data_IF_204893875369
#
_entry.id   IF_204893875369
#
_cell.length_a   1.000
_cell.length_b   1.000
_cell.length_c   1.000
_cell.angle_alpha   90.00
_cell.angle_beta   90.00
_cell.angle_gamma   90.00
#
_symmetry.space_group_name_H-M   'P 1'
#
loop_
_entity.id
_entity.type
_entity.pdbx_description
1 polymer ?
#
# COMPACT_ATOMS: atom_id res chain seq x y z
N UNK A 1 -6.25 3.64 -21.42
CA UNK A 1 -5.77 2.13 -21.49
C UNK A 1 -5.01 1.34 -19.75
N UNK A 2 -5.76 1.03 -19.36
CA UNK A 2 -5.67 0.24 -17.77
C UNK A 2 -5.52 -0.78 -17.79
N UNK A 3 -4.22 -1.69 -17.21
CA UNK A 3 -3.88 -3.01 -17.11
C UNK A 3 -4.20 -3.39 -15.54
N UNK A 4 -4.76 -4.31 -15.04
CA UNK A 4 -4.78 -4.57 -14.10
C UNK A 4 -4.38 -6.22 -14.02
N UNK A 5 -3.24 -6.09 -12.87
CA UNK A 5 -2.74 -7.53 -12.65
C UNK A 5 -2.95 -7.53 -10.97
N UNK A 6 -3.64 -8.39 -10.54
CA UNK A 6 -3.89 -8.34 -9.04
C UNK A 6 -3.25 -9.83 -8.82
N UNK A 7 -2.70 -10.53 -8.02
CA UNK A 7 -2.36 -11.78 -7.54
C UNK A 7 -1.33 -12.51 -8.68
N UNK A 8 -1.02 -11.81 -9.84
CA UNK A 8 -0.01 -12.56 -10.67
C UNK A 8 1.39 -12.43 -10.97
N UNK A 9 2.17 -11.38 -9.89
CA UNK A 9 3.19 -11.81 -9.37
C UNK A 9 3.81 -12.79 -8.08
N UNK A 10 2.92 -12.72 -7.28
CA UNK A 10 3.06 -13.34 -5.91
C UNK A 10 3.69 -14.49 -6.07
N UNK A 11 4.17 -15.48 -6.98
CA UNK A 11 4.68 -16.72 -6.73
C UNK A 11 6.12 -16.70 -7.77
N UNK A 12 5.85 -15.22 -8.08
CA UNK A 12 7.66 -15.17 -8.83
C UNK A 12 8.97 -14.61 -7.80
N UNK A 13 9.80 -14.77 -8.07
CA UNK A 13 10.96 -14.46 -6.92
C UNK A 13 10.94 -12.73 -7.52
N UNK A 14 11.25 -11.63 -5.88
CA UNK A 14 11.12 -10.24 -6.28
C UNK A 14 11.84 -9.78 -7.52
N UNK A 15 13.38 -10.36 -8.05
CA UNK A 15 13.86 -9.97 -9.26
C UNK A 15 13.47 -10.05 -10.39
N UNK A 16 12.44 -10.72 -10.14
CA UNK A 16 11.57 -10.81 -11.51
C UNK A 16 10.32 -9.87 -11.37
N UNK A 17 10.44 -8.63 -10.80
CA UNK A 17 9.11 -8.36 -10.58
C UNK A 17 9.32 -7.01 -11.72
N UNK A 18 10.33 -6.41 -11.41
CA UNK A 18 11.06 -5.07 -12.26
C UNK A 18 11.66 -5.42 -13.75
N UNK A 19 11.41 -6.57 -14.00
CA UNK A 19 11.27 -7.32 -15.11
C UNK A 19 9.84 -7.49 -16.19
N UNK A 20 9.27 -7.43 -15.13
CA UNK A 20 7.57 -7.74 -15.42
C UNK A 20 6.85 -6.16 -15.53
N UNK A 21 7.39 -5.42 -14.81
CA UNK A 21 7.02 -3.95 -14.52
C UNK A 21 7.09 -3.47 -15.71
N UNK A 22 8.85 -3.83 -15.95
CA UNK A 22 9.27 -3.14 -17.32
C UNK A 22 8.48 -3.45 -18.70
N UNK A 23 8.04 -5.03 -18.85
CA UNK A 23 7.65 -5.66 -20.16
C UNK A 23 5.87 -4.81 -19.86
N UNK A 24 5.39 -4.93 -18.98
CA UNK A 24 3.78 -4.30 -18.89
C UNK A 24 3.58 -2.75 -19.40
N UNK A 25 4.89 -1.90 -18.76
CA UNK A 25 5.02 -0.38 -19.06
C UNK A 25 4.88 -0.29 -20.40
N UNK A 26 6.30 -0.75 -20.95
CA UNK A 26 6.53 -0.96 -22.32
C UNK A 26 5.03 -0.83 -23.92
N UNK A 27 4.68 -1.77 -23.11
CA UNK A 27 3.29 -2.01 -23.77
C UNK A 27 2.11 -0.62 -23.66
N UNK A 28 2.29 -0.03 -22.72
CA UNK A 28 1.39 0.76 -22.74
C UNK A 28 1.45 1.91 -23.95
N UNK A 29 -0.11 2.13 -24.16
CA UNK A 29 -0.34 3.64 -25.00
C UNK A 29 -0.23 4.90 -24.41
N UNK A 30 0.19 5.98 -24.59
CA UNK A 30 0.34 7.19 -23.74
C UNK A 30 -0.67 7.36 -23.15
N UNK A 31 -0.57 7.76 -22.00
CA UNK A 31 -1.26 7.60 -20.71
C UNK A 31 -1.92 7.08 -20.39
N UNK A 32 -1.03 5.34 -20.35
CA UNK A 32 -1.91 4.25 -19.78
C UNK A 32 -1.10 4.33 -18.58
N UNK A 33 -1.87 2.76 -17.66
CA UNK A 33 -1.44 2.66 -16.84
C UNK A 33 -1.62 1.21 -16.53
N UNK A 34 -0.35 0.31 -15.56
CA UNK A 34 -0.92 -0.98 -15.39
C UNK A 34 -1.06 -0.55 -13.23
N UNK A 35 -2.37 -0.78 -12.78
CA UNK A 35 -2.55 -1.49 -11.38
C UNK A 35 -1.72 -2.42 -11.09
N UNK A 36 -0.64 -3.29 -10.77
CA UNK A 36 -0.17 -4.47 -10.30
C UNK A 36 -0.36 -4.04 -8.55
N UNK A 37 -1.34 -5.44 -7.95
CA UNK A 37 -1.76 -5.88 -6.33
C UNK A 37 -1.53 -6.75 -6.29
N UNK A 38 -2.21 -6.44 -5.34
CA UNK A 38 -2.71 -8.31 -4.34
C UNK A 38 -3.48 -7.97 -3.25
N UNK A 39 -4.36 -9.16 -3.26
CA UNK A 39 -5.44 -9.19 -2.16
C UNK A 39 -5.70 -10.24 -1.86
N UNK A 40 -6.36 -10.44 -0.50
CA UNK A 40 -6.73 -12.01 0.04
C UNK A 40 -8.04 -12.64 -1.33
N UNK A 41 -8.19 -13.53 -0.78
CA UNK A 41 -9.31 -14.43 -1.48
C UNK A 41 -11.02 -13.74 -1.26
N UNK A 42 -10.75 -12.74 -0.10
CA UNK A 42 -12.33 -12.21 -0.10
C UNK A 42 -12.43 -10.60 -0.18
N UNK A 43 -11.20 -10.15 -0.80
CA UNK A 43 -10.80 -8.48 -1.49
C UNK A 43 -11.17 -7.88 -0.30
N UNK A 44 -11.01 -8.58 0.91
CA UNK A 44 -10.90 -7.44 2.46
C UNK A 44 -9.73 -6.63 2.54
N UNK A 45 -8.22 -7.52 1.71
CA UNK A 45 -7.50 -6.32 2.31
C UNK A 45 -6.50 -6.50 0.78
N UNK A 46 -5.86 -5.29 0.63
CA UNK A 46 -5.72 -5.47 -0.99
C UNK A 46 -4.39 -4.73 -0.78
N UNK A 47 -3.46 -4.45 -1.23
CA UNK A 47 -2.57 -3.42 -1.91
C UNK A 47 -2.15 -3.32 -3.23
N UNK A 48 -1.82 -2.40 -3.72
CA UNK A 48 -1.37 -2.35 -5.34
C UNK A 48 -0.40 -1.09 -5.37
N UNK A 49 0.45 -1.03 -6.61
CA UNK A 49 1.03 0.19 -6.97
C UNK A 49 0.91 0.47 -8.00
N UNK A 50 0.51 1.65 -8.32
CA UNK A 50 0.32 2.45 -9.51
C UNK A 50 1.57 2.56 -10.27
N UNK A 51 1.45 1.80 -11.79
CA UNK A 51 2.84 2.36 -12.66
C UNK A 51 2.04 2.64 -13.47
N UNK A 52 3.17 3.64 -14.22
CA UNK A 52 3.26 4.34 -15.33
C UNK A 52 4.49 4.00 -16.55
N UNK A 53 4.48 4.86 -17.69
CA UNK A 53 5.39 4.83 -18.73
C UNK A 53 6.66 5.29 -17.89
N UNK A 54 6.98 5.64 -16.84
CA UNK A 54 8.15 6.26 -16.12
C UNK A 54 8.42 5.56 -14.76
N UNK A 55 7.49 4.47 -14.29
CA UNK A 55 7.80 3.34 -13.40
C UNK A 55 6.48 3.74 -12.50
N UNK A 56 7.29 3.34 -11.13
CA UNK A 56 6.43 2.93 -10.45
C UNK A 56 6.10 4.30 -9.70
N UNK A 57 4.72 4.94 -9.37
CA UNK A 57 4.26 6.01 -8.78
C UNK A 57 3.90 6.07 -7.36
N UNK A 58 2.80 5.00 -7.13
CA UNK A 58 2.19 5.10 -5.68
C UNK A 58 2.36 3.74 -5.24
N UNK A 59 2.03 3.15 -3.77
CA UNK A 59 1.67 2.19 -3.50
C UNK A 59 0.10 2.96 -2.75
N UNK A 60 -0.75 2.03 -2.66
CA UNK A 60 -2.10 2.06 -2.12
C UNK A 60 -2.18 1.04 -1.19
N UNK A 61 -2.72 0.94 -0.16
CA UNK A 61 -3.17 0.00 1.19
C UNK A 61 -4.49 0.44 1.35
N UNK A 62 -5.08 -1.28 1.00
CA UNK A 62 -7.14 -0.82 1.19
C UNK A 62 -7.29 -2.24 2.26
N UNK A 63 -8.25 -1.76 3.54
CA UNK A 63 -9.01 -2.97 3.95
C UNK A 63 -10.37 -2.63 4.30
N UNK A 64 -11.50 -3.74 4.15
CA UNK A 64 -12.23 -3.63 4.43
C UNK A 64 -12.36 -3.07 6.24
N UNK A 65 -12.38 -2.19 6.54
CA UNK A 65 -12.69 -1.44 8.00
C UNK A 65 -13.59 -2.42 8.89
N UNK A 66 -14.76 -2.83 8.39
CA UNK A 66 -15.42 -3.97 9.44
C UNK A 66 -15.01 -4.81 9.98
N UNK A 67 -13.72 -5.53 8.90
CA UNK A 67 -12.84 -6.87 9.48
C UNK A 67 -11.65 -6.93 9.51
N UNK A 68 -11.22 -5.13 9.77
CA UNK A 68 -9.85 -4.94 10.04
C UNK A 68 -9.53 -5.34 11.30
N UNK A 69 -8.74 -5.95 11.48
CA UNK A 69 -8.10 -6.84 13.00
C UNK A 69 -6.95 -5.54 13.96
N UNK A 70 -6.03 -5.78 12.70
CA UNK A 70 -5.04 -4.53 13.06
C UNK A 70 -4.30 -4.09 11.70
N UNK A 71 -4.09 -2.57 11.03
CA UNK A 71 -3.27 -2.20 9.90
C UNK A 71 -2.53 -3.81 9.62
N UNK A 72 -1.45 -4.31 10.82
CA UNK A 72 -0.58 -5.00 10.40
C UNK A 72 -0.64 -5.87 9.63
N UNK A 73 -1.97 -6.71 9.12
CA UNK A 73 -2.36 -7.55 8.72
C UNK A 73 -2.61 -7.16 7.25
N UNK A 74 -2.34 -5.92 6.49
CA UNK A 74 -2.22 -5.43 5.13
C UNK A 74 -0.52 -5.76 4.68
N UNK A 75 0.16 -5.89 5.55
CA UNK A 75 1.87 -6.59 5.24
C UNK A 75 1.81 -7.63 4.63
N UNK A 76 0.31 -8.84 5.09
CA UNK A 76 0.26 -10.13 4.42
C UNK A 76 0.02 -10.40 2.53
N UNK A 77 -0.23 -8.78 2.52
CA UNK A 77 -1.22 -8.52 1.37
C UNK A 77 -0.19 -7.52 0.29
N UNK A 78 1.20 -7.42 0.55
CA UNK A 78 1.84 -6.12 0.08
C UNK A 78 1.78 -6.91 -1.22
N UNK A 79 2.53 -6.05 -2.37
CA UNK A 79 3.40 -6.58 -3.25
C UNK A 79 4.40 -6.96 -3.43
N UNK A 80 5.04 -8.08 -4.33
CA UNK A 80 5.92 -8.83 -4.22
C UNK A 80 7.25 -8.34 -4.20
N UNK A 81 7.27 -6.83 -5.12
CA UNK A 81 8.35 -5.95 -4.74
C UNK A 81 8.56 -5.47 -3.13
N UNK A 82 7.59 -5.16 -2.53
CA UNK A 82 7.78 -5.25 -1.15
C UNK A 82 7.33 -5.98 0.39
N UNK A 83 6.83 -7.02 0.17
CA UNK A 83 6.10 -8.00 0.79
C UNK A 83 7.24 -8.81 1.72
N UNK A 84 9.09 -9.34 1.49
CA UNK A 84 9.89 -9.35 1.89
C UNK A 84 10.34 -8.72 2.39
N UNK A 85 10.36 -7.18 2.10
CA UNK A 85 10.87 -6.04 2.93
C UNK A 85 10.27 -5.52 3.92
N UNK A 86 9.72 -5.79 4.39
CA UNK A 86 8.46 -5.35 5.43
C UNK A 86 9.34 -6.21 6.63
N UNK A 87 10.34 -5.60 6.86
CA UNK A 87 11.16 -6.42 7.79
C UNK A 87 12.17 -4.75 8.53
N UNK A 88 12.29 -4.75 10.07
CA UNK A 88 12.83 -3.30 10.50
C UNK A 88 14.13 -2.65 9.60
N UNK A 89 14.03 -1.93 9.49
CA UNK A 89 15.10 -0.60 8.83
C UNK A 89 14.72 -0.05 7.68
N UNK A 90 13.87 -0.98 6.65
CA UNK A 90 13.01 -0.73 5.56
C UNK A 90 11.79 0.23 5.79
N UNK A 91 11.76 1.15 4.78
CA UNK A 91 10.39 1.89 4.64
C UNK A 91 9.28 1.70 4.90
N UNK A 92 9.10 0.35 4.09
CA UNK A 92 7.37 -0.39 4.10
C UNK A 92 7.17 -0.32 5.65
N UNK A 93 7.95 -1.25 6.21
CA UNK A 93 7.87 -1.89 7.62
C UNK A 93 7.60 -0.57 8.41
N UNK A 94 8.40 0.15 8.37
CA UNK A 94 7.82 1.94 9.16
C UNK A 94 6.89 2.45 9.09
N UNK A 95 6.50 2.34 7.93
CA UNK A 95 4.67 2.73 7.38
C UNK A 95 3.80 2.07 8.14
N UNK A 96 4.35 0.44 7.94
CA UNK A 96 3.22 -0.51 8.71
C UNK A 96 3.07 -0.48 10.35
N UNK A 97 4.23 -0.40 10.70
CA UNK A 97 4.22 0.04 11.98
C UNK A 97 3.73 1.13 12.93
N UNK A 98 4.10 2.35 11.84
CA UNK A 98 3.27 3.52 12.25
C UNK A 98 1.86 3.55 12.36
N UNK A 99 1.21 3.11 11.41
CA UNK A 99 -0.47 2.74 11.12
C UNK A 99 -1.20 1.52 12.20
N UNK A 100 -0.49 0.53 12.48
CA UNK A 100 -0.57 -0.08 13.74
C UNK A 100 -0.30 0.70 15.45
N UNK A 101 0.62 0.89 15.49
CA UNK A 101 1.29 2.23 16.23
C UNK A 101 -0.32 3.13 16.92
N UNK A 102 -0.63 3.72 15.56
CA UNK A 102 -1.45 4.81 15.71
C UNK A 102 -2.56 4.01 15.65
N UNK A 103 -3.36 3.34 15.69
CA UNK A 103 -4.59 1.98 15.34
C UNK A 103 -4.35 1.72 16.92
N UNK A 104 -3.77 1.19 17.64
CA UNK A 104 -3.54 0.89 18.89
C UNK A 104 -4.11 2.18 19.42
N UNK A 105 -3.48 3.32 19.65
CA UNK A 105 -3.39 4.17 19.89
C UNK A 105 -5.19 4.66 19.96
N UNK A 106 -5.59 4.28 18.74
CA UNK A 106 -6.97 4.99 18.24
C UNK A 106 -8.22 4.11 19.43
N UNK A 107 -7.52 3.01 20.17
CA UNK A 107 -8.36 1.83 20.32
C UNK A 107 -9.41 2.82 21.42
N UNK A 108 -9.60 4.07 22.11
CA UNK A 108 -11.26 4.23 22.39
C UNK A 108 -11.90 5.16 21.48
N UNK A 109 -11.59 4.83 20.21
CA UNK A 109 -12.52 5.08 19.04
C UNK A 109 -13.28 4.37 18.36
N UNK A 110 -13.52 2.90 18.66
CA UNK A 110 -13.63 2.13 18.43
C UNK A 110 -14.99 2.08 18.46
N UNK A 111 -15.61 2.43 19.45
CA UNK A 111 -17.36 2.73 19.74
C UNK A 111 -17.86 3.46 19.18
N UNK A 112 -17.23 4.42 18.29
CA UNK A 112 -17.42 5.40 17.35
C UNK A 112 -18.01 4.26 15.76
N UNK A 113 -16.97 3.06 15.92
CA UNK A 113 -16.82 2.46 15.02
C UNK A 113 -15.74 2.28 14.18
N UNK A 114 -15.64 1.28 12.99
CA UNK A 114 -14.17 0.88 12.34
C UNK A 114 -13.60 2.82 11.36
N UNK A 115 -15.10 2.72 10.90
CA UNK A 115 -14.49 3.92 9.97
C UNK A 115 -13.93 5.04 11.30
N UNK A 116 -14.45 5.46 12.15
CA UNK A 116 -14.00 6.39 12.93
C UNK A 116 -12.26 6.24 13.54
N UNK A 117 -12.13 5.03 13.84
CA UNK A 117 -11.29 4.95 14.29
C UNK A 117 -9.85 4.52 13.47
N UNK A 118 -10.54 4.09 11.90
CA UNK A 118 -9.45 4.36 11.07
C UNK A 118 -9.04 5.95 10.55
N UNK A 119 -10.20 6.48 10.61
CA UNK A 119 -9.92 8.38 10.29
C UNK A 119 -8.71 8.75 11.13
N UNK A 120 -8.98 8.19 12.70
CA UNK A 120 -8.03 8.70 13.55
C UNK A 120 -6.64 8.26 13.64
N UNK A 121 -6.66 6.65 12.99
CA UNK A 121 -5.55 6.19 12.90
C UNK A 121 -4.54 7.33 11.75
N UNK A 122 -5.18 6.96 11.01
CA UNK A 122 -4.39 7.85 9.59
C UNK A 122 -4.20 9.34 9.35
N UNK A 123 -5.14 9.96 10.21
CA UNK A 123 -4.98 11.09 10.68
C UNK A 123 -3.74 11.75 11.84
N UNK A 124 -3.91 10.84 12.64
CA UNK A 124 -2.34 10.43 13.37
C UNK A 124 -0.94 10.37 12.57
N UNK A 125 -1.28 9.20 11.90
CA UNK A 125 0.15 9.20 10.95
C UNK A 125 0.59 10.19 10.30
N UNK A 126 -0.03 10.88 9.98
CA UNK A 126 0.13 12.10 8.95
C UNK A 126 0.39 12.83 9.71
N UNK A 127 -0.13 13.56 10.25
CA UNK A 127 0.03 14.20 11.63
C UNK A 127 1.60 14.07 11.88
N UNK A 128 1.89 12.93 12.41
CA UNK A 128 3.56 12.25 12.43
C UNK A 128 4.15 12.97 11.46
N UNK A 129 3.90 12.92 10.13
CA UNK A 129 5.27 13.64 9.00
C UNK A 129 5.00 12.40 7.98
N UNK A 130 4.05 11.70 7.98
CA UNK A 130 3.61 10.55 6.80
C UNK A 130 3.28 10.99 5.67
N UNK A 131 3.79 11.26 4.21
CA UNK A 131 3.39 12.00 3.18
C UNK A 131 1.96 11.04 2.82
N UNK A 132 0.86 10.81 3.56
CA UNK A 132 -0.45 10.49 2.97
C UNK A 132 -0.76 11.59 1.87
N UNK A 133 -1.24 10.72 0.94
CA UNK A 133 -1.78 11.02 -0.20
C UNK A 133 -3.36 11.42 0.40
N UNK A 134 -4.45 12.10 -0.55
CA UNK A 134 -5.55 12.21 -0.54
C UNK A 134 -5.93 12.91 0.62
N UNK A 135 -7.53 12.92 0.60
CA UNK A 135 -8.36 13.87 1.86
C UNK A 135 -9.22 12.62 2.99
N UNK A 136 -9.90 13.09 4.24
CA UNK A 136 -10.21 12.39 5.05
C UNK A 136 -11.87 11.44 4.13
N UNK A 137 -12.16 11.88 3.14
CA UNK A 137 -13.41 11.43 2.17
C UNK A 137 -12.81 10.12 1.40
N UNK A 138 -11.67 10.18 0.97
CA UNK A 138 -11.13 8.48 0.81
C UNK A 138 -10.47 8.26 1.90
N UNK A 139 -10.34 8.54 3.13
CA UNK A 139 -9.62 7.57 3.76
C UNK A 139 -10.82 6.83 4.10
N UNK A 140 -11.88 7.30 5.23
CA UNK A 140 -12.75 6.74 5.08
C UNK A 140 -13.76 5.56 4.14
N UNK A 141 -12.84 5.06 3.11
CA UNK A 141 -13.20 3.71 2.21
C UNK A 141 -11.98 2.65 3.17
N UNK A 142 -11.15 2.73 3.59
CA UNK A 142 -10.33 2.35 4.06
C UNK A 142 -8.60 2.07 3.61
N UNK A 143 -8.73 3.37 2.62
CA UNK A 143 -7.46 3.39 1.45
C UNK A 143 -6.90 4.52 2.07
N UNK A 144 -4.90 4.19 2.26
CA UNK A 144 -4.51 5.18 2.28
C UNK A 144 -3.18 4.98 0.84
N UNK A 145 -3.03 6.00 0.48
CA UNK A 145 -1.98 6.63 -0.79
C UNK A 145 -0.77 6.64 -0.13
N UNK A 146 0.41 6.29 -0.54
CA UNK A 146 1.48 7.33 -0.63
C UNK A 146 2.62 7.38 -1.87
N UNK A 147 3.31 8.09 -1.93
CA UNK A 147 4.45 8.30 -3.62
C UNK A 147 5.50 7.03 -3.09
N UNK A 148 5.60 6.34 -4.16
CA UNK A 148 6.50 5.16 -4.13
C UNK A 148 7.28 5.10 -3.44
N UNK A 149 8.38 6.43 -3.90
CA UNK A 149 9.77 6.94 -3.30
C UNK A 149 9.59 6.79 -1.49
N UNK A 150 8.66 6.96 -0.77
CA UNK A 150 8.11 7.07 0.31
C UNK A 150 8.48 5.28 0.69
N UNK A 151 8.35 4.59 0.27
CA UNK A 151 7.97 3.10 0.30
C UNK A 151 8.83 2.27 -0.20
N UNK A 152 9.91 2.40 -1.02
CA UNK A 152 10.31 1.77 -1.83
C UNK A 152 11.84 1.01 -1.43
N UNK A 153 12.08 0.04 -1.49
CA UNK A 153 12.83 -0.84 -0.96
C UNK A 153 14.35 0.22 -1.08
N UNK A 154 15.24 0.09 0.11
CA UNK A 154 16.28 1.18 0.85
C UNK A 154 17.18 0.82 -0.47
N UNK A 155 17.68 -0.40 -0.85
CA UNK A 155 18.56 -0.28 -1.98
C UNK A 155 18.40 0.56 -3.46
N UNK A 156 17.27 0.83 -3.50
CA UNK A 156 16.63 1.52 -4.94
C UNK A 156 16.91 3.23 -4.44
N UNK A 157 17.15 3.46 -3.25
CA UNK A 157 17.60 5.07 -2.78
C UNK A 157 19.07 5.14 -2.55
N UNK A 158 19.80 4.09 -2.41
CA UNK A 158 21.18 4.10 -2.13
C UNK A 158 21.96 4.23 -3.43
N UNK A 159 20.91 4.82 -4.73
CA UNK A 159 21.86 4.70 -6.08
C UNK A 159 21.89 5.94 -6.56
#
# INVERSE_FOLDING_TARGET
MVVRAFNVLRQYEEAAVEVAWRTMTAALAPGGAVVEGTCDELGRLASWVLLDAAGPQTLTLAAKLSTLDTPATLAERLPKALIHRNVPGEPIHALVSALDDAWRDAAPYATFGPRQRWLRTVSTVRAAGWPIEDRPARWRLGEITVRWQTVAPSYLTSR
#
